data_IF_753621527451
#
_entry.id   IF_753621527451
#
_cell.length_a   1.000
_cell.length_b   1.000
_cell.length_c   1.000
_cell.angle_alpha   90.00
_cell.angle_beta   90.00
_cell.angle_gamma   90.00
#
_symmetry.space_group_name_H-M   'P 1'
#
loop_
_entity.id
_entity.type
_entity.pdbx_description
1 polymer ?
#
# COMPACT_ATOMS: atom_id res chain seq x y z
N UNK A 1 -42.46 11.49 -3.92
CA UNK A 1 -41.16 12.20 -4.21
C UNK A 1 -40.09 11.38 -3.96
N UNK A 2 -39.57 11.30 -4.96
CA UNK A 2 -37.98 10.21 -4.79
C UNK A 2 -36.59 11.56 -4.38
N UNK A 3 -36.44 11.27 -3.26
CA UNK A 3 -35.59 12.84 -3.51
C UNK A 3 -34.19 11.97 -3.93
N UNK A 4 -33.71 12.59 -5.34
CA UNK A 4 -32.56 12.99 -5.85
C UNK A 4 -31.74 12.73 -5.31
N UNK A 5 -30.91 11.67 -4.57
CA UNK A 5 -29.32 12.19 -3.78
C UNK A 5 -28.42 12.57 -4.49
N UNK A 6 -28.79 13.84 -4.83
CA UNK A 6 -27.54 14.91 -5.68
C UNK A 6 -25.93 14.37 -4.96
N UNK A 7 -25.01 14.04 -5.36
CA UNK A 7 -23.77 13.76 -4.84
C UNK A 7 -22.92 15.06 -4.77
N UNK A 8 -22.14 15.33 -3.73
CA UNK A 8 -21.44 16.66 -3.69
C UNK A 8 -20.56 16.75 -5.02
N UNK A 9 -20.34 18.45 -5.27
CA UNK A 9 -19.49 18.33 -6.38
C UNK A 9 -18.42 18.10 -6.26
N UNK A 10 -18.07 17.96 -4.88
CA UNK A 10 -16.39 17.23 -4.80
C UNK A 10 -16.18 15.54 -5.64
N UNK A 11 -17.20 15.37 -5.36
CA UNK A 11 -17.86 13.69 -5.75
C UNK A 11 -17.20 13.91 -7.71
N UNK A 12 -17.59 14.51 -8.52
CA UNK A 12 -17.26 14.38 -9.68
C UNK A 12 -15.83 15.65 -10.04
N UNK A 13 -15.34 16.40 -9.13
CA UNK A 13 -13.82 16.80 -9.59
C UNK A 13 -12.56 16.41 -9.29
N UNK A 14 -11.88 16.72 -10.21
CA UNK A 14 -10.60 16.31 -9.79
C UNK A 14 -9.51 16.62 -8.82
N UNK A 15 -9.21 16.14 -7.71
CA UNK A 15 -8.22 16.77 -7.02
C UNK A 15 -6.78 16.81 -7.67
N UNK A 16 -6.71 17.68 -7.56
CA UNK A 16 -5.10 18.04 -8.21
C UNK A 16 -4.06 17.84 -7.23
N UNK A 17 -2.80 17.64 -7.00
CA UNK A 17 -1.62 17.50 -6.33
C UNK A 17 -2.00 19.21 -5.28
N UNK A 18 -1.77 20.02 -5.54
CA UNK A 18 -1.85 21.28 -4.88
C UNK A 18 -3.40 21.13 -4.06
N UNK A 19 -3.95 21.21 -4.44
CA UNK A 19 -5.48 20.82 -3.85
C UNK A 19 -5.51 19.85 -2.25
N UNK A 20 -4.62 18.69 -2.88
CA UNK A 20 -3.95 17.74 -1.80
C UNK A 20 -3.70 18.01 -0.71
N UNK A 21 -2.27 18.53 -1.25
CA UNK A 21 -1.65 19.06 -0.16
C UNK A 21 -1.76 20.47 0.53
N UNK A 22 -3.11 20.62 0.14
CA UNK A 22 -3.51 22.05 1.12
C UNK A 22 -4.17 21.20 2.28
N UNK A 23 -4.54 20.11 1.88
CA UNK A 23 -5.60 19.26 3.17
C UNK A 23 -4.64 18.93 4.64
N UNK A 24 -5.39 19.20 5.53
CA UNK A 24 -4.83 18.61 6.63
C UNK A 24 -4.63 17.05 6.80
N UNK A 25 -4.21 16.54 7.96
CA UNK A 25 -3.97 15.49 7.71
C UNK A 25 -5.58 14.13 8.43
N UNK A 26 -6.02 15.11 9.21
CA UNK A 26 -7.64 15.07 9.86
C UNK A 26 -8.59 14.34 7.87
N UNK A 27 -8.12 15.84 6.94
CA UNK A 27 -9.20 15.37 5.51
C UNK A 27 -8.18 14.18 5.61
N UNK A 28 -7.27 14.07 5.26
CA UNK A 28 -6.41 13.20 4.28
C UNK A 28 -6.90 11.46 4.82
N UNK A 29 -7.29 11.28 5.83
CA UNK A 29 -7.19 10.09 6.93
C UNK A 29 -8.26 9.36 6.25
N UNK A 30 -8.05 8.26 5.92
CA UNK A 30 -8.76 7.13 5.60
C UNK A 30 -8.83 7.29 3.80
N UNK A 31 -8.56 8.11 3.36
CA UNK A 31 -8.57 8.63 1.36
C UNK A 31 -7.71 8.26 1.26
N UNK A 32 -8.11 7.71 -0.28
CA UNK A 32 -6.88 8.11 -1.28
C UNK A 32 -7.56 8.47 -2.29
N UNK A 33 -6.73 9.04 -3.66
CA UNK A 33 -6.96 9.40 -4.60
C UNK A 33 -6.07 8.74 -5.69
N UNK A 34 -7.37 8.46 -6.69
CA UNK A 34 -7.09 7.58 -7.45
C UNK A 34 -7.32 8.33 -9.12
N UNK A 35 -6.33 9.23 -10.04
CA UNK A 35 -6.76 9.43 -11.38
C UNK A 35 -7.30 10.80 -10.66
N UNK A 36 -7.28 11.48 -10.14
CA UNK A 36 -7.63 12.81 -9.38
C UNK A 36 -9.17 12.60 -8.31
N UNK A 37 -9.80 11.32 -8.44
CA UNK A 37 -10.87 10.99 -7.98
C UNK A 37 -10.75 10.08 -6.22
N UNK A 38 -11.37 10.89 -5.39
CA UNK A 38 -11.27 10.55 -4.02
C UNK A 38 -12.10 9.15 -3.86
N UNK A 39 -10.76 8.17 -3.26
CA UNK A 39 -11.56 6.64 -2.51
C UNK A 39 -11.55 6.72 -1.39
N UNK A 40 -12.46 6.58 -0.81
CA UNK A 40 -12.88 6.28 0.61
C UNK A 40 -12.65 4.52 1.08
N UNK A 41 -11.77 4.20 1.55
CA UNK A 41 -11.02 3.43 2.07
C UNK A 41 -12.26 2.70 3.38
N UNK A 42 -12.68 1.63 3.77
CA UNK A 42 -13.71 0.89 4.72
C UNK A 42 -12.41 0.97 6.15
N UNK A 43 -13.24 1.29 7.12
CA UNK A 43 -12.06 1.48 8.58
C UNK A 43 -11.50 -0.43 8.78
N UNK A 44 -10.35 -0.54 8.77
CA UNK A 44 -9.38 -1.88 8.86
C UNK A 44 -9.90 -2.65 10.05
N UNK A 45 -10.10 -3.46 9.97
CA UNK A 45 -10.12 -4.63 10.88
C UNK A 45 -8.84 -4.62 11.84
N UNK A 46 -9.29 -5.12 13.27
CA UNK A 46 -7.87 -5.08 13.97
C UNK A 46 -7.08 -6.57 13.42
N UNK A 47 -7.64 -7.47 12.95
CA UNK A 47 -6.37 -8.57 12.99
C UNK A 47 -5.74 -7.74 11.63
N UNK A 48 -6.55 -6.96 10.06
CA UNK A 48 -6.10 -6.72 9.63
C UNK A 48 -4.64 -5.13 10.11
N UNK A 49 -5.17 -3.83 10.91
CA UNK A 49 -3.85 -3.11 11.59
C UNK A 49 -2.71 -4.52 12.22
N UNK A 50 -2.96 -5.23 12.55
CA UNK A 50 -2.41 -6.17 13.58
C UNK A 50 -0.97 -6.61 12.94
N UNK A 51 -1.87 -7.70 11.75
CA UNK A 51 -1.28 -8.11 10.38
C UNK A 51 0.02 -7.40 9.67
N UNK A 52 -0.34 -5.97 9.14
CA UNK A 52 0.42 -4.64 9.17
C UNK A 52 1.24 -4.24 9.88
N UNK A 53 1.19 -3.69 11.04
CA UNK A 53 1.88 -3.93 12.42
C UNK A 53 3.36 -5.06 12.42
N UNK A 54 3.12 -5.98 12.35
CA UNK A 54 4.02 -6.78 13.26
C UNK A 54 4.54 -7.29 11.51
N UNK A 55 4.30 -7.03 10.09
CA UNK A 55 5.13 -7.35 9.34
C UNK A 55 6.29 -5.86 9.21
N UNK A 56 5.34 -4.68 9.36
CA UNK A 56 6.64 -3.23 9.41
C UNK A 56 7.54 -3.63 10.58
N UNK A 57 7.10 -3.86 11.52
CA UNK A 57 8.15 -4.43 12.52
C UNK A 57 9.31 -5.36 12.18
N UNK A 58 9.04 -6.11 11.38
CA UNK A 58 10.09 -7.30 11.30
C UNK A 58 10.87 -6.74 9.46
N UNK A 59 9.66 -5.77 8.89
CA UNK A 59 10.58 -5.05 7.62
C UNK A 59 11.88 -4.36 8.13
N UNK A 60 11.51 -3.55 9.54
CA UNK A 60 12.05 -2.64 9.54
C UNK A 60 13.54 -3.16 10.47
N UNK A 61 13.09 -4.29 10.98
CA UNK A 61 14.42 -5.04 12.00
C UNK A 61 15.28 -5.68 10.71
N UNK A 62 14.52 -6.06 9.84
CA UNK A 62 15.62 -6.81 9.17
C UNK A 62 16.39 -6.26 7.54
N UNK A 63 15.68 -4.84 7.98
CA UNK A 63 16.25 -3.88 6.37
C UNK A 63 17.27 -3.41 6.82
N UNK A 64 17.99 -2.94 7.95
CA UNK A 64 18.76 -1.85 8.54
C UNK A 64 18.95 -0.61 8.25
N UNK A 65 20.40 0.41 8.53
CA UNK A 65 19.91 1.55 8.40
C UNK A 65 19.34 2.52 8.02
N UNK A 66 19.85 1.83 6.70
CA UNK A 66 19.04 2.80 5.11
C UNK A 66 17.34 2.78 4.77
N UNK A 67 16.85 1.86 5.81
CA UNK A 67 15.88 1.44 5.34
C UNK A 67 14.56 1.64 6.46
N UNK A 68 13.55 2.64 6.52
CA UNK A 68 12.35 2.50 7.65
C UNK A 68 11.21 1.68 6.78
N UNK A 69 10.19 1.08 7.80
CA UNK A 69 9.63 0.67 7.55
C UNK A 69 7.70 0.82 8.76
N UNK A 70 7.41 1.96 7.96
CA UNK A 70 6.44 2.07 8.60
C UNK A 70 4.34 1.87 8.01
N UNK A 71 3.51 2.85 8.72
CA UNK A 71 2.07 1.74 7.86
C UNK A 71 1.31 3.20 7.91
N UNK A 72 0.37 3.17 6.92
CA UNK A 72 -0.57 3.86 6.71
C UNK A 72 -0.48 5.28 6.20
N UNK A 73 0.62 5.44 5.38
CA UNK A 73 0.83 6.39 4.85
C UNK A 73 0.89 6.97 3.14
N UNK A 74 1.18 8.21 2.73
CA UNK A 74 0.47 8.54 1.38
C UNK A 74 1.88 8.09 0.54
N UNK A 75 1.68 7.51 -0.39
CA UNK A 75 2.71 7.28 -1.06
C UNK A 75 1.90 7.88 -2.77
N UNK A 76 2.57 8.90 -3.14
CA UNK A 76 2.41 9.56 -4.61
C UNK A 76 2.81 8.86 -5.56
N UNK A 77 2.05 8.30 -6.31
CA UNK A 77 2.15 7.55 -7.54
C UNK A 77 2.55 8.81 -8.89
N UNK A 78 1.57 9.63 -8.89
CA UNK A 78 1.77 10.48 -9.94
C UNK A 78 1.14 11.30 -9.67
N UNK A 79 1.25 12.72 -10.19
CA UNK A 79 0.51 14.33 -9.97
C UNK A 79 -0.53 14.76 -10.98
N UNK A 80 -0.33 13.99 -12.09
CA UNK A 80 -1.46 14.28 -12.93
C UNK A 80 -1.68 12.95 -13.52
N UNK A 81 -2.66 12.93 -13.68
CA UNK A 81 -3.96 12.97 -13.00
C UNK A 81 -3.37 12.45 -11.45
N UNK A 82 -3.67 13.39 -10.41
CA UNK A 82 -2.91 12.86 -9.36
C UNK A 82 -3.63 11.60 -8.83
N UNK A 83 -2.52 10.53 -8.35
CA UNK A 83 -2.75 9.46 -7.85
C UNK A 83 -1.91 9.28 -6.32
N UNK A 84 -2.79 9.04 -5.45
CA UNK A 84 -2.10 8.71 -3.88
C UNK A 84 -2.43 7.53 -3.50
N UNK A 85 -1.35 6.43 -3.01
CA UNK A 85 -2.29 5.28 -2.81
C UNK A 85 -1.62 5.26 -1.04
N UNK A 86 -2.22 4.83 -0.12
CA UNK A 86 -2.21 4.47 1.01
C UNK A 86 -2.03 3.33 1.76
N UNK A 87 -0.51 2.63 1.57
CA UNK A 87 -0.10 0.90 1.35
C UNK A 87 -0.19 0.47 3.00
N UNK A 88 -0.76 -0.74 2.89
CA UNK A 88 -1.13 -0.78 4.62
C UNK A 88 0.36 -0.99 5.14
N UNK A 89 1.38 -1.53 4.20
CA UNK A 89 2.84 -1.39 5.11
C UNK A 89 3.75 -0.69 3.90
N UNK A 90 4.81 0.11 4.26
CA UNK A 90 5.90 0.62 3.11
C UNK A 90 7.26 1.05 3.48
N UNK A 91 8.05 -0.12 2.61
CA UNK A 91 10.00 0.10 3.14
C UNK A 91 10.48 0.74 2.29
N UNK A 92 10.63 2.00 2.85
CA UNK A 92 11.62 3.24 2.34
C UNK A 92 12.98 3.90 2.64
N UNK A 93 13.38 4.77 1.96
CA UNK A 93 14.83 5.24 2.35
C UNK A 93 15.01 6.12 3.60
N UNK A 94 15.76 5.45 4.95
CA UNK A 94 15.47 6.48 5.94
C UNK A 94 15.83 7.99 5.70
N UNK A 95 16.60 8.32 5.13
CA UNK A 95 16.85 9.63 4.36
C UNK A 95 15.56 10.70 4.05
N UNK A 96 14.85 9.54 3.73
CA UNK A 96 13.32 10.58 3.11
C UNK A 96 12.46 10.79 4.16
N UNK A 97 12.72 10.78 5.88
CA UNK A 97 11.40 10.16 7.06
C UNK A 97 10.51 11.74 6.98
N UNK A 98 11.39 12.84 6.77
CA UNK A 98 10.91 14.31 6.87
C UNK A 98 10.11 14.45 5.22
N UNK A 99 10.41 13.89 4.00
CA UNK A 99 10.27 13.86 2.44
C UNK A 99 8.31 13.83 2.31
N UNK A 100 8.30 15.09 2.55
CA UNK A 100 6.52 14.68 1.75
C UNK A 100 6.37 15.67 0.43
N UNK A 101 5.32 15.22 -0.76
CA UNK A 101 5.08 13.65 -0.28
C UNK A 101 6.12 12.56 -0.67
N UNK A 102 5.77 11.60 -0.47
CA UNK A 102 6.83 10.22 -0.60
C UNK A 102 6.57 9.87 -1.87
N UNK A 103 7.69 9.86 -2.40
CA UNK A 103 7.54 9.40 -4.23
C UNK A 103 8.20 7.84 -4.14
N UNK A 104 7.28 7.51 -5.71
CA UNK A 104 8.05 5.72 -5.81
C UNK A 104 10.06 5.81 -5.87
N UNK A 105 10.66 6.60 -5.80
CA UNK A 105 12.14 6.52 -5.98
C UNK A 105 12.34 5.67 -4.46
N UNK A 106 11.54 6.64 -3.75
CA UNK A 106 11.85 6.53 -2.29
C UNK A 106 11.78 4.98 -1.54
N UNK A 107 10.81 4.64 -2.02
CA UNK A 107 10.28 3.14 -2.01
C UNK A 107 10.44 1.94 -2.28
N UNK A 108 11.16 1.22 -1.69
CA UNK A 108 11.53 -0.25 -2.27
C UNK A 108 10.84 -1.39 -2.26
N UNK A 109 9.59 -1.65 -1.21
CA UNK A 109 8.46 -2.59 -1.24
C UNK A 109 7.23 -1.59 -0.30
N UNK A 110 6.25 -1.88 -0.87
CA UNK A 110 5.07 -1.96 -0.55
C UNK A 110 4.09 -3.59 -0.58
N UNK A 111 3.32 -3.27 0.84
CA UNK A 111 2.51 -4.64 1.05
C UNK A 111 1.03 -3.94 1.60
N UNK A 112 0.18 -4.55 0.96
CA UNK A 112 -1.21 -4.84 1.42
C UNK A 112 -1.92 -6.35 2.13
N UNK A 113 -3.22 -5.87 2.71
CA UNK A 113 -3.50 -6.99 3.49
C UNK A 113 -5.09 -6.47 3.30
N UNK A 114 -5.31 -7.98 2.04
CA UNK A 114 -6.50 -7.91 1.31
C UNK A 114 -7.70 -7.59 2.56
N UNK A 115 -8.56 -6.95 2.20
CA UNK A 115 -9.42 -6.91 3.16
C UNK A 115 -11.22 -7.58 2.53
N UNK A 116 -12.35 -7.91 3.26
CA UNK A 116 -13.25 -8.23 2.09
C UNK A 116 -13.70 -6.92 1.53
N UNK A 117 -13.93 -6.73 0.18
CA UNK A 117 -14.65 -5.66 -0.73
C UNK A 117 -12.91 -5.29 -1.63
N UNK A 118 -11.67 -5.52 -0.72
CA UNK A 118 -10.51 -4.20 -1.29
C UNK A 118 -10.33 -5.81 -2.24
N UNK A 119 -10.52 -7.07 -2.92
CA UNK A 119 -9.98 -8.46 -3.27
C UNK A 119 -9.10 -7.76 -5.02
N UNK A 120 -10.37 -7.54 -5.43
CA UNK A 120 -10.22 -7.01 -7.19
C UNK A 120 -9.68 -5.64 -7.09
N UNK A 121 -9.06 -4.65 -6.13
CA UNK A 121 -8.66 -3.63 -6.47
C UNK A 121 -6.87 -3.78 -5.91
N UNK A 122 -6.92 -4.95 -4.36
CA UNK A 122 -5.22 -5.02 -4.12
C UNK A 122 -4.48 -6.32 -4.92
N UNK A 123 -5.51 -7.15 -5.77
CA UNK A 123 -4.83 -8.17 -7.00
C UNK A 123 -4.61 -7.36 -8.45
N UNK A 124 -5.40 -6.60 -8.66
CA UNK A 124 -5.28 -6.26 -9.93
C UNK A 124 -4.86 -4.29 -10.03
N UNK A 125 -5.63 -3.81 -9.53
CA UNK A 125 -5.88 -2.09 -9.87
C UNK A 125 -4.11 -1.91 -9.18
N UNK A 126 -3.39 -2.06 -8.18
CA UNK A 126 -2.79 -1.39 -7.00
C UNK A 126 -1.60 -2.56 -7.48
N UNK A 127 -1.19 -3.77 -7.96
CA UNK A 127 -0.15 -3.95 -8.52
C UNK A 127 -0.23 -3.57 -9.58
N UNK A 128 -0.71 -2.86 -10.67
CA UNK A 128 -0.47 -2.55 -12.20
C UNK A 128 0.07 -1.08 -11.77
N UNK A 129 -0.30 -0.17 -10.98
CA UNK A 129 -0.16 0.85 -10.31
C UNK A 129 1.11 0.89 -9.91
N UNK A 130 1.26 0.20 -8.74
CA UNK A 130 2.97 0.18 -8.00
C UNK A 130 3.76 0.01 -9.25
N UNK A 131 3.67 -1.41 -10.02
CA UNK A 131 4.69 -1.49 -11.20
C UNK A 131 5.14 -0.67 -11.82
N UNK A 132 3.77 0.15 -12.73
CA UNK A 132 4.45 1.62 -13.49
C UNK A 132 4.73 2.32 -13.10
N UNK A 133 4.66 2.23 -11.65
CA UNK A 133 5.33 3.96 -10.68
C UNK A 133 6.92 3.16 -10.46
N UNK A 134 7.29 1.95 -10.48
CA UNK A 134 8.57 1.58 -10.48
C UNK A 134 9.27 0.93 -8.97
N UNK A 135 8.41 0.61 -8.05
CA UNK A 135 7.92 0.09 -6.69
C UNK A 135 8.87 -1.04 -6.89
N UNK A 136 10.13 -1.67 -6.32
CA UNK A 136 10.81 -2.74 -6.78
C UNK A 136 9.88 -4.10 -6.30
N UNK A 137 9.47 -4.03 -5.10
CA UNK A 137 9.02 -5.38 -4.30
C UNK A 137 7.39 -4.97 -4.25
N UNK A 138 7.06 -6.19 -4.20
CA UNK A 138 4.98 -5.83 -4.01
C UNK A 138 5.19 -7.15 -2.94
N UNK A 139 4.20 -6.72 -1.74
CA UNK A 139 3.62 -8.17 -0.74
C UNK A 139 2.25 -8.29 -1.00
N UNK A 140 1.28 -9.22 -1.47
CA UNK A 140 -0.13 -9.49 -1.02
C UNK A 140 -0.24 -10.31 0.26
N UNK A 141 -0.89 -9.97 1.52
CA UNK A 141 -1.09 -10.80 2.29
C UNK A 141 -2.51 -11.18 2.27
N UNK A 142 -3.06 -12.43 1.94
CA UNK A 142 -4.50 -13.01 2.07
C UNK A 142 -4.64 -13.01 3.41
N UNK A 143 -5.86 -13.20 4.18
CA UNK A 143 -6.46 -13.92 5.14
C UNK A 143 -7.16 -14.90 4.97
N UNK A 144 -6.46 -16.42 4.97
CA UNK A 144 -7.87 -17.52 4.70
C UNK A 144 -8.20 -17.73 5.21
N UNK A 145 -9.67 -18.61 5.01
CA UNK A 145 -10.49 -19.17 6.15
C UNK A 145 -10.03 -19.85 7.08
N UNK A 146 -9.07 -20.65 6.76
CA UNK A 146 -8.01 -21.49 8.01
C UNK A 146 -7.71 -20.16 9.42
N UNK A 147 -7.62 -19.31 8.93
CA UNK A 147 -7.17 -18.03 9.50
C UNK A 147 -5.32 -18.03 10.01
N UNK A 148 -5.02 -18.97 8.81
CA UNK A 148 -3.25 -18.35 8.80
C UNK A 148 -3.33 -17.39 7.43
N UNK A 149 -2.22 -16.65 7.63
CA UNK A 149 -2.57 -15.63 6.19
C UNK A 149 -1.45 -16.29 5.34
N UNK A 150 -1.72 -16.21 4.03
CA UNK A 150 -1.36 -16.34 2.93
C UNK A 150 -0.18 -15.37 2.17
N UNK A 151 0.79 -15.50 1.98
CA UNK A 151 1.84 -14.06 1.62
C UNK A 151 2.06 -14.57 0.15
N UNK A 152 1.41 -13.40 -0.65
CA UNK A 152 2.31 -13.58 -2.29
C UNK A 152 3.66 -12.25 -2.40
N UNK A 153 4.01 -13.07 -3.00
CA UNK A 153 5.55 -11.74 -3.08
C UNK A 153 5.85 -11.51 -4.65
N UNK A 154 6.09 -10.34 -5.05
CA UNK A 154 6.07 -9.80 -6.73
C UNK A 154 7.63 -9.23 -6.02
N UNK A 155 7.98 -9.13 -7.23
CA UNK A 155 9.02 -8.57 -7.90
C UNK A 155 8.87 -8.00 -9.45
N UNK A 156 9.48 -6.48 -9.51
CA UNK A 156 9.39 -5.66 -10.48
C UNK A 156 10.14 -6.38 -11.71
N UNK A 157 10.15 -6.74 -13.04
CA UNK A 157 10.57 -6.56 -14.22
C UNK A 157 11.03 -4.59 -14.70
N UNK A 158 11.59 -4.09 -14.48
CA UNK A 158 11.95 -3.05 -14.95
C UNK A 158 11.92 -2.78 -16.41
N UNK A 159 11.68 -3.68 -17.33
CA UNK A 159 11.92 -3.40 -18.62
C UNK A 159 10.29 -3.45 -19.09
N UNK A 160 10.16 -4.33 -18.63
CA UNK A 160 8.25 -4.51 -18.50
C UNK A 160 7.48 -3.77 -17.71
N UNK A 161 7.70 -2.80 -16.89
CA UNK A 161 7.26 -2.60 -15.84
C UNK A 161 5.99 -3.44 -15.16
N UNK A 162 6.49 -4.30 -14.92
CA UNK A 162 5.19 -5.53 -14.51
C UNK A 162 5.72 -6.42 -13.62
N UNK A 163 4.97 -6.56 -12.95
CA UNK A 163 5.17 -7.24 -11.67
C UNK A 163 5.69 -9.27 -12.05
N UNK A 164 6.57 -9.89 -11.88
CA UNK A 164 7.02 -11.38 -12.11
C UNK A 164 6.10 -12.06 -10.62
N UNK A 165 5.08 -12.84 -10.44
CA UNK A 165 5.25 -13.57 -9.22
C UNK A 165 6.64 -14.42 -8.44
N UNK A 166 6.59 -14.04 -7.65
CA UNK A 166 7.38 -14.87 -6.73
C UNK A 166 6.94 -15.98 -5.80
N UNK A 167 7.39 -15.98 -4.70
CA UNK A 167 6.95 -17.03 -4.05
C UNK A 167 5.44 -16.89 -3.36
N UNK A 168 4.90 -18.01 -2.89
CA UNK A 168 3.12 -18.26 -1.43
C UNK A 168 4.11 -18.36 -0.58
N UNK A 169 4.08 -17.85 0.84
CA UNK A 169 3.99 -18.57 1.77
C UNK A 169 2.50 -18.47 2.71
N UNK A 170 2.63 -19.51 3.55
CA UNK A 170 1.58 -19.83 4.52
C UNK A 170 1.88 -19.71 5.92
N UNK A 171 1.25 -18.29 6.59
CA UNK A 171 1.63 -18.00 7.58
C UNK A 171 3.19 -17.47 8.23
N UNK A 172 4.40 -18.54 7.60
CA UNK A 172 5.53 -17.68 8.18
C UNK A 172 6.21 -17.75 6.74
N UNK A 173 6.84 -16.17 6.58
CA UNK A 173 7.34 -15.46 5.44
C UNK A 173 8.81 -15.71 5.50
N UNK A 174 9.67 -16.23 4.71
CA UNK A 174 10.88 -16.67 4.93
C UNK A 174 11.85 -16.25 3.24
N UNK A 175 12.31 -15.10 2.98
CA UNK A 175 12.84 -14.59 1.95
C UNK A 175 14.24 -14.20 1.88
N UNK A 176 14.70 -14.01 1.02
CA UNK A 176 16.41 -13.32 0.97
C UNK A 176 16.23 -11.93 -0.02
N UNK A 177 15.18 -11.48 -0.69
CA UNK A 177 14.85 -9.93 -1.04
C UNK A 177 13.69 -9.83 -0.65
N UNK A 178 13.74 -8.47 -1.03
CA UNK A 178 15.20 -7.25 -1.07
C UNK A 178 16.10 -6.95 -0.11
N UNK A 179 15.74 -7.78 0.80
CA UNK A 179 17.03 -8.45 2.33
C UNK A 179 16.78 -9.30 2.92
N UNK A 180 17.70 -10.55 3.88
CA UNK A 180 16.66 -11.62 4.27
C UNK A 180 15.81 -11.23 5.58
N UNK A 181 15.06 -11.80 5.19
CA UNK A 181 13.75 -11.55 6.42
C UNK A 181 12.56 -12.86 6.70
N UNK A 182 12.99 -13.01 8.37
CA UNK A 182 11.50 -14.07 8.61
C UNK A 182 10.60 -13.25 9.58
N UNK A 183 9.48 -13.49 9.23
CA UNK A 183 8.28 -12.94 10.12
C UNK A 183 7.43 -14.29 10.01
N UNK A 184 6.78 -14.48 11.21
CA UNK A 184 5.56 -15.52 11.70
C UNK A 184 4.43 -14.42 11.72
N UNK A 185 3.68 -14.80 10.75
CA UNK A 185 2.20 -14.20 10.80
C UNK A 185 0.96 -14.90 11.10
N UNK A 186 1.50 -16.25 11.19
CA UNK A 186 0.16 -17.56 11.89
C UNK A 186 -0.06 -17.05 12.94
N UNK A 187 0.89 -16.55 14.04
CA UNK A 187 0.29 -16.46 15.24
C UNK A 187 -0.40 -15.23 15.96
N UNK A 188 -1.73 -14.81 15.37
CA UNK A 188 -2.48 -14.24 15.56
C UNK A 188 -3.70 -14.01 16.40
#
# INVERSE_FOLDING_TARGET
MTAEMVAPAWMHEQITAEQYDSWSEEQCAGIEIVDGMVVVSPSASKRHNRLARILANALEDAAGPDWNADTDFDVRLQDVPLTNRRPDVVVYRAETIDVTPTRPEHVLLVAEVVSPGSETTDRIVKVDQYAKAGIAFYWRIEQAATGVPLVYTYVLDPATKTYREGDVFTGVVKVVAPFPVRVDLGQL
#
